data_IF_076684062535
#
_entry.id   IF_076684062535
#
_cell.length_a   1.000
_cell.length_b   1.000
_cell.length_c   1.000
_cell.angle_alpha   90.00
_cell.angle_beta   90.00
_cell.angle_gamma   90.00
#
_symmetry.space_group_name_H-M   'P 1'
#
loop_
_entity.id
_entity.type
_entity.pdbx_description
1 polymer ?
#
# COMPACT_ATOMS: atom_id res chain seq x y z
N UNK A 1 -41.21 9.47 2.84
CA UNK A 1 -40.67 7.86 2.88
C UNK A 1 -39.36 7.86 3.15
N UNK A 2 -38.69 7.75 4.48
CA UNK A 2 -37.11 8.52 4.47
C UNK A 2 -36.75 7.12 4.26
N UNK A 3 -36.04 6.55 3.65
CA UNK A 3 -34.85 5.32 3.60
C UNK A 3 -33.94 5.78 4.56
N UNK A 4 -33.85 5.16 5.38
CA UNK A 4 -33.15 5.41 6.00
C UNK A 4 -32.06 4.28 6.22
N UNK A 5 -30.93 4.75 5.27
CA UNK A 5 -29.35 3.67 5.14
C UNK A 5 -28.91 2.98 6.02
N UNK A 6 -29.12 1.93 6.06
CA UNK A 6 -28.49 1.03 6.98
C UNK A 6 -27.03 1.47 7.23
N UNK A 7 -26.95 1.43 8.64
CA UNK A 7 -25.36 1.55 8.65
C UNK A 7 -24.39 0.52 8.20
N UNK A 8 -23.51 0.40 7.37
CA UNK A 8 -23.08 -0.47 6.82
C UNK A 8 -22.38 -1.98 7.95
N UNK A 9 -22.36 -2.40 8.09
CA UNK A 9 -22.41 -4.25 8.89
C UNK A 9 -21.18 -3.68 9.52
N UNK A 10 -21.27 -3.76 10.93
CA UNK A 10 -19.49 -3.74 11.94
C UNK A 10 -19.28 -4.84 11.83
N UNK A 11 -17.70 -4.86 11.35
CA UNK A 11 -16.91 -6.58 11.20
C UNK A 11 -17.39 -6.70 12.39
N UNK A 12 -16.72 -8.13 12.75
CA UNK A 12 -17.08 -8.98 14.03
C UNK A 12 -15.51 -9.46 13.68
N UNK A 13 -15.13 -9.52 15.17
CA UNK A 13 -13.64 -10.14 15.41
C UNK A 13 -13.91 -11.43 15.24
N UNK A 14 -12.64 -11.74 14.32
CA UNK A 14 -12.82 -13.55 14.09
C UNK A 14 -11.48 -13.72 13.93
N UNK A 15 -11.52 -15.55 14.31
CA UNK A 15 -10.25 -16.01 14.09
C UNK A 15 -9.50 -16.78 12.61
N UNK A 16 -8.87 -15.96 11.92
CA UNK A 16 -7.94 -16.24 10.55
C UNK A 16 -6.78 -16.93 10.79
N UNK A 17 -6.48 -18.47 11.12
CA UNK A 17 -5.14 -19.05 11.11
C UNK A 17 -4.85 -18.72 12.82
N UNK A 18 -3.63 -18.45 12.64
CA UNK A 18 -3.10 -17.75 13.75
C UNK A 18 -3.17 -16.89 13.88
N UNK A 19 -3.73 -15.81 12.99
CA UNK A 19 -4.22 -14.85 13.47
C UNK A 19 -5.53 -14.27 14.06
N UNK A 20 -5.64 -13.34 14.74
CA UNK A 20 -7.21 -12.76 15.38
C UNK A 20 -7.43 -11.78 14.96
N UNK A 21 -7.70 -11.61 14.05
CA UNK A 21 -8.37 -10.10 13.07
C UNK A 21 -9.42 -9.50 13.99
N UNK A 22 -8.77 -7.77 14.34
CA UNK A 22 -9.25 -7.51 15.25
C UNK A 22 -10.66 -6.35 14.49
N UNK A 23 -10.25 -5.62 13.50
CA UNK A 23 -11.05 -4.25 13.02
C UNK A 23 -10.35 -4.46 11.41
N UNK A 24 -11.73 -4.25 10.24
CA UNK A 24 -11.21 -4.03 8.91
C UNK A 24 -11.20 -2.72 8.72
N UNK A 25 -9.74 -2.68 8.94
CA UNK A 25 -8.89 -0.72 8.61
C UNK A 25 -9.41 -0.42 7.41
N UNK A 26 -9.51 -1.34 5.90
CA UNK A 26 -9.88 -0.89 4.75
C UNK A 26 -10.04 -1.75 3.83
N UNK A 27 -11.10 -1.32 2.23
CA UNK A 27 -11.50 -2.55 1.27
C UNK A 27 -11.24 -1.80 0.45
N UNK A 28 -10.02 -2.44 -0.33
CA UNK A 28 -9.67 -1.97 -1.69
C UNK A 28 -9.92 -3.23 -2.60
N UNK A 29 -9.58 -2.67 -3.87
CA UNK A 29 -9.76 -3.27 -5.02
C UNK A 29 -9.90 -4.66 -5.19
N UNK A 30 -8.68 -5.28 -4.55
CA UNK A 30 -8.27 -6.54 -4.86
C UNK A 30 -8.50 -7.06 -3.54
N UNK A 31 -8.20 -6.16 -2.34
CA UNK A 31 -7.82 -7.11 -1.06
C UNK A 31 -8.34 -6.06 0.41
N UNK A 32 -9.19 -7.25 1.28
CA UNK A 32 -9.46 -6.04 2.61
C UNK A 32 -7.97 -6.19 3.15
N UNK A 33 -7.94 -5.20 4.17
CA UNK A 33 -6.98 -4.93 5.29
C UNK A 33 -7.51 -4.76 6.62
N UNK A 34 -7.02 -5.41 7.70
CA UNK A 34 -7.65 -6.00 8.96
C UNK A 34 -6.46 -5.82 9.56
N UNK A 35 -6.34 -4.93 10.90
CA UNK A 35 -5.58 -4.93 12.36
C UNK A 35 -5.89 -6.17 13.16
N UNK A 36 -4.81 -6.76 12.87
CA UNK A 36 -4.58 -8.32 13.80
C UNK A 36 -3.72 -8.20 14.93
N UNK A 37 -3.83 -9.56 15.48
CA UNK A 37 -2.96 -9.76 16.41
C UNK A 37 -2.79 -11.18 16.44
N UNK A 38 -1.40 -11.67 16.85
CA UNK A 38 -0.90 -13.26 17.07
C UNK A 38 -0.73 -13.30 18.43
N UNK A 39 -0.79 -14.63 18.97
CA UNK A 39 -0.52 -14.96 20.40
C UNK A 39 0.78 -15.98 20.40
N UNK A 40 1.84 -15.31 21.29
CA UNK A 40 3.05 -16.40 21.37
C UNK A 40 2.47 -17.37 22.47
N UNK A 41 3.40 -18.84 21.99
CA UNK A 41 2.98 -19.55 23.55
C UNK A 41 3.28 -19.05 24.57
N UNK A 42 4.14 -17.94 24.80
CA UNK A 42 4.67 -17.37 26.18
C UNK A 42 3.26 -16.02 26.29
N UNK A 43 2.68 -16.31 25.57
CA UNK A 43 1.44 -14.92 26.00
C UNK A 43 1.68 -13.44 25.29
N UNK A 44 2.87 -13.72 24.90
CA UNK A 44 3.26 -12.07 23.72
C UNK A 44 2.00 -12.20 23.03
N UNK A 45 1.78 -10.58 22.89
CA UNK A 45 0.87 -10.28 21.87
C UNK A 45 1.54 -9.41 20.85
N UNK A 46 1.67 -9.66 19.07
CA UNK A 46 1.73 -8.57 18.64
C UNK A 46 0.79 -8.26 17.39
N UNK A 47 0.58 -6.74 17.46
CA UNK A 47 -0.08 -6.50 16.59
C UNK A 47 0.29 -6.30 15.15
N UNK A 48 -0.18 -6.21 14.27
CA UNK A 48 0.00 -6.48 13.08
C UNK A 48 -1.27 -6.51 11.80
N UNK A 49 -0.79 -5.76 10.01
CA UNK A 49 -1.95 -5.63 9.70
C UNK A 49 -1.80 -7.49 8.96
N UNK A 50 -3.14 -7.25 8.52
CA UNK A 50 -3.64 -8.74 7.31
C UNK A 50 -4.16 -7.97 5.97
N UNK A 51 -3.20 -8.11 4.94
CA UNK A 51 -3.85 -8.15 3.66
C UNK A 51 -4.92 -9.20 3.26
N UNK A 52 -5.85 -9.50 3.09
CA UNK A 52 -6.27 -10.69 2.59
C UNK A 52 -7.15 -10.34 0.97
N UNK A 53 -7.12 -11.55 0.49
CA UNK A 53 -7.48 -11.18 -1.07
C UNK A 53 -8.53 -11.28 -0.85
N UNK A 54 -10.07 -10.62 -2.02
CA UNK A 54 -11.06 -10.68 -1.64
C UNK A 54 -11.57 -11.84 -2.25
N UNK A 55 -12.05 -12.52 -1.47
CA UNK A 55 -13.04 -13.87 -1.86
C UNK A 55 -13.41 -14.12 -2.92
N UNK A 56 -13.80 -13.21 -4.16
CA UNK A 56 -14.42 -13.65 -5.25
C UNK A 56 -12.75 -12.81 -6.33
N UNK A 57 -11.99 -13.51 -6.18
CA UNK A 57 -10.48 -13.06 -6.88
C UNK A 57 -9.31 -14.11 -6.42
N UNK A 58 -10.31 -14.97 -5.36
CA UNK A 58 -9.28 -16.06 -4.55
C UNK A 58 -9.29 -17.22 -5.97
N UNK A 59 -10.53 -17.36 -6.66
CA UNK A 59 -10.75 -18.47 -7.84
C UNK A 59 -9.65 -17.84 -9.34
N UNK A 60 -9.21 -16.46 -9.24
CA UNK A 60 -8.65 -15.64 -10.43
C UNK A 60 -7.16 -15.94 -10.42
N UNK A 61 -6.37 -16.38 -11.35
CA UNK A 61 -5.52 -16.83 -11.26
C UNK A 61 -4.46 -16.17 -11.53
N UNK A 62 -4.59 -15.15 -12.11
CA UNK A 62 -4.08 -13.79 -12.92
C UNK A 62 -3.78 -13.35 -11.35
N UNK A 63 -5.27 -12.69 -10.82
CA UNK A 63 -5.28 -12.11 -9.44
C UNK A 63 -3.71 -12.66 -8.38
N UNK A 64 -4.22 -14.39 -8.58
CA UNK A 64 -3.22 -14.55 -6.93
C UNK A 64 -1.87 -14.80 -7.75
N UNK A 65 -1.30 -15.00 -9.00
CA UNK A 65 -0.16 -14.82 -9.07
C UNK A 65 0.18 -13.53 -8.74
N UNK A 66 -0.11 -12.45 -9.49
CA UNK A 66 0.10 -11.10 -8.86
C UNK A 66 0.56 -10.83 -7.34
N UNK A 67 -0.55 -11.00 -6.59
CA UNK A 67 -1.14 -11.12 -5.49
C UNK A 67 0.39 -11.75 -4.94
N UNK A 68 0.69 -12.80 -4.95
CA UNK A 68 1.86 -13.91 -4.69
C UNK A 68 3.20 -13.08 -5.07
N UNK A 69 3.59 -12.50 -6.33
CA UNK A 69 4.80 -11.91 -6.67
C UNK A 69 5.02 -10.46 -5.71
N UNK A 70 4.33 -9.98 -5.94
CA UNK A 70 4.04 -8.54 -4.88
C UNK A 70 4.70 -8.98 -3.63
N UNK A 71 4.02 -10.30 -2.63
CA UNK A 71 4.81 -10.68 -1.37
C UNK A 71 5.80 -11.28 -1.68
N UNK A 72 6.42 -11.79 -2.93
CA UNK A 72 7.69 -12.47 -2.92
C UNK A 72 8.81 -11.40 -2.99
N UNK A 73 8.13 -10.49 -3.50
CA UNK A 73 9.37 -9.23 -3.59
C UNK A 73 9.40 -8.49 -2.12
N UNK A 74 8.21 -8.26 -1.93
CA UNK A 74 8.27 -7.48 -0.40
C UNK A 74 8.89 -7.98 0.72
N UNK A 75 8.68 -8.97 0.80
CA UNK A 75 9.63 -9.99 1.65
C UNK A 75 11.22 -9.63 1.58
N UNK A 76 11.51 -9.60 0.84
CA UNK A 76 13.02 -9.46 0.31
C UNK A 76 13.12 -7.97 0.81
N UNK A 77 12.45 -7.24 0.60
CA UNK A 77 12.90 -5.42 0.95
C UNK A 77 13.01 -5.46 2.74
N UNK A 78 13.94 -4.76 3.32
CA UNK A 78 14.21 -4.66 4.97
C UNK A 78 15.06 -3.22 4.85
N UNK A 79 13.87 -2.16 5.21
CA UNK A 79 14.40 -0.94 5.03
C UNK A 79 13.39 -0.04 6.13
N UNK A 80 14.14 0.72 7.38
CA UNK A 80 13.11 1.68 7.88
C UNK A 80 12.07 2.84 6.92
N UNK A 81 12.20 2.88 5.92
CA UNK A 81 10.95 3.24 4.91
C UNK A 81 10.29 2.60 4.30
N UNK A 82 10.11 1.60 4.46
CA UNK A 82 9.39 0.43 3.63
C UNK A 82 8.66 -0.34 5.37
N UNK A 83 7.42 -0.60 4.75
CA UNK A 83 6.68 -1.46 5.21
C UNK A 83 7.02 -2.85 5.40
N UNK A 84 7.34 -3.47 6.50
CA UNK A 84 8.09 -4.91 6.59
C UNK A 84 6.81 -6.03 6.64
N UNK A 85 7.35 -6.77 5.64
CA UNK A 85 6.34 -8.12 5.67
C UNK A 85 6.90 -8.99 6.30
N UNK A 86 6.23 -9.84 7.11
CA UNK A 86 6.18 -10.59 8.53
C UNK A 86 6.07 -12.44 7.46
N UNK A 87 4.89 -12.10 6.71
CA UNK A 87 4.45 -13.58 6.91
C UNK A 87 3.78 -13.65 5.35
N UNK A 88 3.48 -14.72 4.70
CA UNK A 88 2.74 -14.62 3.40
C UNK A 88 2.51 -16.25 3.34
N UNK A 89 1.03 -16.16 2.66
CA UNK A 89 0.23 -17.82 2.75
C UNK A 89 -0.89 -17.72 2.39
N UNK A 90 -1.39 -18.92 2.47
CA UNK A 90 -2.93 -19.26 2.22
C UNK A 90 -3.41 -19.81 3.67
N UNK A 91 -4.98 -19.48 4.27
CA UNK A 91 -5.48 -20.03 5.25
C UNK A 91 -6.90 -20.50 4.56
N UNK A 92 -7.13 -21.50 4.48
CA UNK A 92 -8.25 -22.28 3.51
C UNK A 92 -8.18 -21.67 2.09
N UNK A 93 -9.17 -21.22 1.65
CA UNK A 93 -8.97 -20.22 -0.02
C UNK A 93 -8.75 -18.81 0.35
N UNK A 94 -8.07 -18.56 1.28
CA UNK A 94 -7.71 -17.04 0.89
C UNK A 94 -6.10 -16.62 1.40
N UNK A 95 -5.45 -16.47 0.31
CA UNK A 95 -3.92 -15.53 0.00
C UNK A 95 -4.27 -14.91 0.88
N UNK A 96 -2.61 -14.50 2.33
CA UNK A 96 -2.98 -13.42 2.75
C UNK A 96 -1.52 -12.76 2.71
N UNK A 97 -1.63 -11.83 2.92
CA UNK A 97 -0.05 -10.96 3.51
C UNK A 97 0.49 -10.68 5.42
N UNK A 98 1.10 -11.00 5.84
CA UNK A 98 0.91 -10.23 7.50
C UNK A 98 2.47 -9.63 7.43
N UNK A 99 1.98 -8.03 7.54
CA UNK A 99 2.83 -6.86 8.01
C UNK A 99 2.72 -6.44 9.12
N UNK A 100 3.73 -5.27 8.50
CA UNK A 100 4.09 -4.21 10.08
C UNK A 100 2.50 -3.37 10.36
N UNK A 101 2.24 -3.36 11.39
CA UNK A 101 1.27 -2.15 11.63
C UNK A 101 2.01 -0.97 12.31
N UNK A 102 1.73 0.46 10.91
CA UNK A 102 2.38 1.56 10.88
C UNK A 102 0.89 2.65 11.99
N UNK A 103 1.14 2.66 13.10
CA UNK A 103 0.18 3.04 13.67
C UNK A 103 0.40 4.52 13.71
N UNK A 104 -0.33 5.17 12.88
CA UNK A 104 0.01 6.74 11.92
C UNK A 104 -1.53 6.88 11.13
N UNK A 105 -0.96 7.80 9.86
CA UNK A 105 -1.76 7.93 8.65
C UNK A 105 -0.88 8.10 7.36
N UNK A 106 -1.79 7.72 6.37
CA UNK A 106 -1.37 7.83 5.10
C UNK A 106 -1.44 9.26 4.86
N UNK A 107 -0.86 9.77 3.60
CA UNK A 107 -0.62 11.11 3.70
C UNK A 107 -1.91 11.89 2.73
N UNK A 108 -2.83 10.69 2.39
CA UNK A 108 -3.78 10.94 1.27
C UNK A 108 -4.93 11.69 2.76
N UNK A 109 -4.80 10.94 3.61
CA UNK A 109 -5.27 11.27 5.47
C UNK A 109 -5.25 12.56 5.68
N UNK A 110 -3.76 12.86 5.53
CA UNK A 110 -3.50 14.05 6.06
C UNK A 110 -3.67 15.41 5.88
N UNK A 111 -3.52 15.05 4.09
CA UNK A 111 -4.06 16.18 3.04
C UNK A 111 -5.44 16.46 3.35
N UNK A 112 -6.66 15.05 3.41
CA UNK A 112 -7.77 15.91 3.52
C UNK A 112 -8.13 16.18 4.61
N UNK A 113 -7.48 16.10 5.20
CA UNK A 113 -7.49 16.24 7.03
C UNK A 113 -7.23 17.86 7.09
N UNK A 114 -6.45 18.62 6.55
CA UNK A 114 -5.55 19.35 6.49
C UNK A 114 -6.77 20.65 5.90
N UNK A 115 -7.14 19.81 4.47
CA UNK A 115 -8.07 20.61 3.28
C UNK A 115 -8.98 20.77 4.40
N UNK A 116 -9.46 20.25 4.92
CA UNK A 116 -10.81 20.53 5.80
C UNK A 116 -10.53 21.51 6.94
N UNK A 117 -9.84 21.63 7.48
CA UNK A 117 -9.22 22.62 8.26
C UNK A 117 -8.83 23.87 7.67
N UNK A 118 -8.69 24.37 6.13
CA UNK A 118 -8.21 25.28 5.28
C UNK A 118 -6.61 25.39 5.51
N UNK A 119 -5.58 24.39 6.10
CA UNK A 119 -4.32 24.66 6.19
C UNK A 119 -3.54 23.68 5.22
N UNK A 120 -2.75 24.06 4.78
CA UNK A 120 -1.65 23.36 4.16
C UNK A 120 -0.62 22.49 5.25
N UNK A 121 -0.42 21.42 4.72
CA UNK A 121 0.79 21.12 5.17
C UNK A 121 2.35 22.01 5.33
N UNK A 122 2.85 22.50 6.65
CA UNK A 122 4.05 22.61 6.53
C UNK A 122 5.52 22.20 5.82
N UNK A 123 6.11 23.34 5.11
CA UNK A 123 6.97 23.23 3.76
C UNK A 123 7.99 21.78 4.69
N UNK A 124 8.72 22.11 5.57
CA UNK A 124 9.45 21.48 6.69
C UNK A 124 9.15 19.78 6.85
N UNK A 125 7.96 19.66 6.93
CA UNK A 125 7.36 18.12 6.72
C UNK A 125 6.69 17.60 5.36
N UNK A 126 6.61 17.97 4.16
CA UNK A 126 6.61 17.94 2.88
C UNK A 126 7.54 17.14 2.49
N UNK A 127 8.90 18.03 2.51
CA UNK A 127 10.04 18.00 2.35
C UNK A 127 10.82 16.58 2.82
N UNK A 128 10.47 16.67 4.11
CA UNK A 128 10.56 15.46 5.23
C UNK A 128 10.10 13.73 4.38
N UNK A 129 9.17 14.23 4.55
CA UNK A 129 8.42 13.13 3.66
C UNK A 129 8.78 12.61 2.11
N UNK A 130 9.05 13.66 1.45
CA UNK A 130 9.74 13.23 -0.08
C UNK A 130 10.92 12.90 0.77
N UNK A 131 11.55 13.22 0.83
CA UNK A 131 13.07 12.83 1.58
C UNK A 131 13.48 11.40 2.38
N UNK A 132 12.58 10.95 3.21
CA UNK A 132 12.39 9.40 3.86
C UNK A 132 11.52 8.65 2.88
N UNK A 133 10.81 9.36 1.61
CA UNK A 133 10.84 8.16 1.10
C UNK A 133 11.49 8.24 -0.35
N UNK A 134 11.82 8.72 -1.06
CA UNK A 134 13.26 8.59 -1.46
C UNK A 134 14.56 7.54 -1.24
N UNK A 135 14.33 7.71 0.37
CA UNK A 135 15.53 6.81 1.06
C UNK A 135 15.03 5.50 0.52
N UNK A 136 13.39 5.12 0.92
CA UNK A 136 13.14 3.98 0.75
C UNK A 136 13.02 3.48 -0.46
N UNK A 137 12.86 4.06 -1.51
CA UNK A 137 12.93 3.93 -2.85
C UNK A 137 14.61 3.34 -3.72
N UNK A 138 15.14 4.57 -3.20
CA UNK A 138 16.70 3.82 -3.51
C UNK A 138 17.48 2.84 -2.97
N UNK A 139 17.10 2.42 -1.80
CA UNK A 139 17.03 0.83 -1.57
C UNK A 139 16.35 -0.18 -2.25
N UNK A 140 15.32 0.21 -2.87
CA UNK A 140 14.25 -1.22 -3.52
C UNK A 140 14.98 -1.22 -5.09
N UNK A 141 15.38 0.14 -5.32
CA UNK A 141 15.56 -0.10 -6.76
C UNK A 141 17.17 -0.47 -6.84
N UNK A 142 18.13 -0.52 -5.59
CA UNK A 142 19.55 -0.64 -6.08
C UNK A 142 19.43 -2.02 -5.17
N UNK A 143 18.32 -3.00 -4.91
CA UNK A 143 18.27 -4.43 -4.65
C UNK A 143 18.57 -5.15 -5.25
N UNK A 144 19.66 -6.09 -4.81
CA UNK A 144 20.12 -7.43 -5.70
C UNK A 144 19.62 -8.57 -4.73
N UNK A 145 20.12 -9.60 -5.92
CA UNK A 145 19.52 -11.03 -5.61
C UNK A 145 21.23 -11.43 -4.92
N UNK A 146 21.47 -12.64 -4.14
CA UNK A 146 22.54 -13.03 -3.78
C UNK A 146 23.80 -13.40 -4.77
N UNK A 147 23.72 -13.37 -6.27
CA UNK A 147 24.69 -13.22 -6.74
C UNK A 147 25.06 -12.26 -7.12
N UNK A 148 24.49 -10.73 -6.84
CA UNK A 148 24.43 -9.56 -7.05
C UNK A 148 24.27 -8.84 -8.17
N UNK A 149 23.16 -9.44 -8.74
CA UNK A 149 22.76 -9.17 -9.96
C UNK A 149 21.07 -8.07 -9.29
N UNK A 150 20.98 -6.92 -10.11
CA UNK A 150 20.11 -5.96 -9.95
C UNK A 150 18.36 -6.92 -9.98
N UNK A 151 17.87 -6.63 -8.98
CA UNK A 151 16.27 -7.08 -8.83
C UNK A 151 15.34 -6.50 -10.42
N UNK A 152 15.64 -5.14 -10.11
CA UNK A 152 15.01 -4.00 -11.33
C UNK A 152 13.57 -3.41 -10.66
N UNK A 153 13.46 -3.54 -9.11
CA UNK A 153 12.40 -3.77 -8.29
C UNK A 153 12.02 -1.73 -9.11
N UNK A 154 10.63 -1.88 -9.59
CA UNK A 154 9.84 -0.36 -9.19
C UNK A 154 8.33 -1.03 -8.38
N UNK A 155 8.46 0.59 -7.72
CA UNK A 155 7.32 0.66 -7.00
C UNK A 155 5.56 0.52 -7.63
N UNK A 156 6.09 1.52 -8.76
CA UNK A 156 4.74 1.72 -10.08
C UNK A 156 3.42 1.99 -9.26
N UNK A 157 3.17 2.28 -8.26
CA UNK A 157 1.62 2.43 -7.75
C UNK A 157 2.26 3.63 -6.33
N UNK A 158 3.38 4.68 -6.66
CA UNK A 158 3.43 5.75 -5.68
C UNK A 158 2.67 6.47 -5.65
N UNK A 159 1.81 6.83 -4.79
CA UNK A 159 0.74 7.46 -4.42
C UNK A 159 0.82 8.34 -2.96
N UNK A 160 0.08 9.40 -2.54
CA UNK A 160 -0.74 9.83 -0.98
C UNK A 160 -0.96 8.42 0.01
N UNK A 161 -1.43 7.80 -1.01
CA UNK A 161 -2.43 6.49 0.16
C UNK A 161 -0.83 5.28 0.74
N UNK A 162 -0.29 5.24 -0.67
CA UNK A 162 0.98 4.30 -0.19
C UNK A 162 2.18 4.89 0.87
N UNK A 163 2.00 6.05 1.05
CA UNK A 163 3.09 6.89 2.05
C UNK A 163 2.45 7.00 3.50
N UNK A 164 2.73 5.90 3.93
CA UNK A 164 2.84 6.19 5.57
C UNK A 164 3.19 7.00 6.83
N UNK A 165 2.98 7.83 7.49
CA UNK A 165 3.52 8.67 8.45
C UNK A 165 2.98 8.40 10.01
N UNK A 166 3.48 7.00 10.56
CA UNK A 166 3.41 7.20 11.84
C UNK A 166 3.67 8.26 13.06
N UNK A 167 2.48 7.89 13.94
CA UNK A 167 2.28 9.42 14.88
C UNK A 167 3.66 9.00 15.55
N UNK A 168 4.66 8.31 15.90
CA UNK A 168 6.31 8.54 16.02
C UNK A 168 7.19 9.26 15.28
N UNK A 169 6.76 9.64 13.99
CA UNK A 169 7.13 10.34 12.69
C UNK A 169 8.00 9.81 11.76
N UNK A 170 8.17 8.40 12.25
CA UNK A 170 8.30 7.51 11.03
C UNK A 170 7.40 7.61 9.77
N UNK A 171 8.38 7.55 8.56
CA UNK A 171 7.74 7.44 7.24
C UNK A 171 8.10 5.93 6.57
N UNK A 172 6.91 5.43 6.12
CA UNK A 172 6.93 4.40 5.27
C UNK A 172 6.11 4.17 4.24
N UNK A 173 6.60 3.23 3.12
CA UNK A 173 6.06 3.14 2.14
C UNK A 173 5.14 1.78 1.77
N UNK A 174 4.46 1.51 1.59
CA UNK A 174 3.33 0.25 1.33
C UNK A 174 2.94 -0.12 0.20
N UNK A 175 2.50 -0.97 -0.02
CA UNK A 175 2.06 -1.75 -1.50
C UNK A 175 2.97 -1.88 -2.67
N UNK A 176 3.88 -2.61 -2.84
CA UNK A 176 5.03 -2.16 -3.89
C UNK A 176 3.93 -2.79 -5.05
N UNK A 177 3.38 -1.96 -5.96
CA UNK A 177 2.06 -1.75 -7.05
C UNK A 177 3.05 -3.36 -8.06
N UNK A 178 3.73 -4.26 -7.66
CA UNK A 178 3.87 -5.02 -8.82
C UNK A 178 2.99 -5.56 -9.81
N UNK A 179 2.20 -6.08 -9.16
CA UNK A 179 0.46 -6.39 -9.63
C UNK A 179 -0.29 -5.69 -10.46
N UNK A 180 0.43 -4.33 -10.76
CA UNK A 180 -0.64 -3.59 -11.76
C UNK A 180 0.33 -3.19 -13.33
N UNK A 181 1.51 -3.86 -13.11
CA UNK A 181 1.42 -3.51 -14.38
C UNK A 181 0.47 -4.32 -15.78
N UNK A 182 0.51 -5.38 -15.35
CA UNK A 182 -0.29 -6.06 -16.12
C UNK A 182 -1.69 -6.25 -16.38
N UNK A 183 -2.09 -5.63 -15.31
CA UNK A 183 -3.59 -4.83 -15.11
C UNK A 183 -4.19 -3.87 -15.79
N UNK A 184 -3.14 -3.14 -16.32
CA UNK A 184 -3.43 -2.21 -17.34
C UNK A 184 -4.04 -2.35 -18.38
N UNK A 185 -3.60 -3.28 -19.15
CA UNK A 185 -4.25 -3.89 -20.09
C UNK A 185 -6.16 -4.36 -19.89
N UNK A 186 -6.16 -4.85 -18.66
CA UNK A 186 -7.69 -5.64 -18.39
C UNK A 186 -8.93 -4.61 -18.01
N UNK A 187 -8.31 -3.47 -17.49
CA UNK A 187 -9.34 -2.82 -16.79
C UNK A 187 -9.92 -1.42 -17.08
N UNK A 188 -9.91 -1.02 -18.34
CA UNK A 188 -10.53 -0.28 -18.72
C UNK A 188 -12.09 -0.45 -18.98
N UNK A 189 -12.39 -1.93 -18.88
CA UNK A 189 -14.33 -1.93 -19.04
C UNK A 189 -14.95 -1.51 -18.13
N UNK A 190 -13.98 -1.57 -16.85
CA UNK A 190 -15.04 -1.63 -15.42
C UNK A 190 -15.24 -0.33 -14.02
N UNK A 191 -14.39 1.27 -14.72
CA UNK A 191 -14.34 1.95 -14.17
C UNK A 191 -13.65 1.91 -12.64
N UNK A 192 -12.89 1.12 -12.41
CA UNK A 192 -12.02 0.93 -11.04
C UNK A 192 -10.55 1.57 -10.79
N UNK A 193 -10.49 2.17 -11.81
CA UNK A 193 -9.23 2.78 -12.27
C UNK A 193 -9.10 4.18 -11.33
N UNK A 194 -10.78 4.95 -11.35
CA UNK A 194 -11.11 5.94 -11.40
C UNK A 194 -9.78 7.25 -10.61
N UNK A 195 -8.83 7.15 -9.37
CA UNK A 195 -8.19 7.58 -8.28
C UNK A 195 -6.49 7.55 -8.76
N UNK A 196 -5.71 6.90 -9.33
CA UNK A 196 -4.81 6.96 -9.07
C UNK A 196 -3.61 7.12 -10.63
N UNK A 197 -4.50 7.57 -11.30
CA UNK A 197 -3.72 8.55 -13.40
C UNK A 197 -3.35 9.09 -12.79
N UNK A 198 -3.51 10.26 -11.29
CA UNK A 198 -3.23 11.54 -11.55
C UNK A 198 -1.66 11.67 -11.05
N UNK A 199 -1.31 10.29 -10.18
CA UNK A 199 0.14 10.25 -9.91
C UNK A 199 1.19 9.38 -10.94
N UNK A 200 0.47 8.72 -12.20
CA UNK A 200 0.94 7.86 -13.24
C UNK A 200 2.14 8.82 -13.75
N UNK A 201 3.37 8.54 -14.11
CA UNK A 201 4.15 8.86 -14.92
C UNK A 201 3.97 8.92 -16.36
N UNK A 202 3.97 9.75 -17.61
CA UNK A 202 3.78 9.56 -18.79
C UNK A 202 4.07 8.25 -19.30
N UNK A 203 5.49 7.67 -19.47
CA UNK A 203 5.36 6.36 -19.53
C UNK A 203 4.20 5.46 -19.05
N UNK A 204 4.06 5.60 -17.92
CA UNK A 204 2.76 4.79 -17.62
C UNK A 204 1.79 4.60 -17.84
N UNK A 205 1.38 6.14 -18.19
CA UNK A 205 -0.16 6.69 -18.93
C UNK A 205 0.09 5.89 -20.69
N UNK A 206 1.28 6.08 -21.11
CA UNK A 206 1.41 5.74 -22.48
C UNK A 206 1.24 3.84 -22.48
N UNK A 207 1.61 3.34 -21.54
CA UNK A 207 2.05 2.11 -21.68
C UNK A 207 3.30 1.36 -22.21
N UNK A 208 4.06 2.56 -22.10
CA UNK A 208 5.41 2.36 -22.36
C UNK A 208 6.65 1.79 -20.93
N UNK A 209 7.76 1.27 -21.52
CA UNK A 209 8.45 0.92 -20.36
C UNK A 209 8.76 2.01 -19.53
N UNK A 210 8.55 0.85 -17.90
CA UNK A 210 8.22 1.70 -16.74
C UNK A 210 9.91 1.89 -15.91
N UNK A 211 10.49 2.58 -15.60
CA UNK A 211 11.81 2.47 -14.99
C UNK A 211 11.77 3.15 -13.70
N UNK A 212 12.89 2.98 -12.48
CA UNK A 212 13.12 3.96 -11.55
C UNK A 212 12.59 5.56 -11.57
N UNK A 213 12.68 6.07 -12.55
CA UNK A 213 12.20 7.18 -12.79
C UNK A 213 10.63 7.76 -12.99
N UNK A 214 9.72 6.78 -13.21
CA UNK A 214 8.74 6.52 -13.07
C UNK A 214 8.11 6.79 -11.65
N UNK A 215 9.10 6.10 -10.84
CA UNK A 215 8.37 6.36 -9.12
C UNK A 215 9.09 7.69 -8.74
N UNK A 216 9.89 8.39 -9.19
CA UNK A 216 10.40 9.28 -9.09
C UNK A 216 9.73 10.45 -9.21
N UNK A 217 9.11 10.82 -10.79
CA UNK A 217 8.16 11.50 -10.99
C UNK A 217 6.94 11.60 -10.18
N UNK A 218 6.16 10.14 -10.17
CA UNK A 218 5.34 10.10 -8.71
C UNK A 218 5.23 10.67 -7.62
N UNK A 219 6.72 10.76 -7.22
CA UNK A 219 6.97 11.62 -5.67
C UNK A 219 6.79 12.83 -6.12
N UNK A 220 7.43 13.01 -7.67
CA UNK A 220 7.36 14.88 -7.58
C UNK A 220 5.90 15.01 -7.71
N UNK A 221 4.89 14.62 -7.66
CA UNK A 221 3.29 14.76 -7.75
C UNK A 221 3.03 15.02 -6.28
N UNK A 222 3.39 13.77 -5.81
CA UNK A 222 3.01 13.64 -4.53
C UNK A 222 3.69 14.85 -3.55
N UNK A 223 4.68 15.79 -3.78
CA UNK A 223 5.65 16.73 -3.48
C UNK A 223 4.50 17.76 -3.84
N UNK A 224 4.42 17.78 -4.89
CA UNK A 224 3.27 18.97 -4.84
C UNK A 224 2.26 19.10 -4.36
N UNK A 225 1.60 17.97 -4.58
CA UNK A 225 0.28 17.80 -3.70
C UNK A 225 0.31 18.40 -2.09
N UNK A 226 1.39 17.71 -1.17
CA UNK A 226 1.74 18.71 0.00
C UNK A 226 2.69 19.93 -0.21
N UNK A 227 2.98 20.68 -0.91
CA UNK A 227 3.19 21.74 -0.46
C UNK A 227 2.41 22.61 -1.13
N UNK A 228 1.21 22.22 -2.00
CA UNK A 228 0.05 23.46 -2.53
C UNK A 228 -1.16 22.99 -2.35
N UNK A 229 -1.24 21.62 -1.60
CA UNK A 229 -3.04 21.01 -1.04
C UNK A 229 -3.50 20.99 -2.38
N UNK A 230 -2.80 20.88 -3.57
CA UNK A 230 -4.35 21.23 -4.92
C UNK A 230 -3.31 19.85 -5.47
N UNK A 231 -4.15 19.02 -6.21
CA UNK A 231 -3.94 18.01 -7.08
C UNK A 231 -2.99 19.01 -8.76
N UNK A 232 -1.95 17.81 -9.65
CA UNK A 232 -1.74 18.50 -10.42
C UNK A 232 -2.83 17.85 -11.57
#
# INVERSE_FOLDING_TARGET
MDSQAQPPPTFQPELFGKYFLIDRVATGGMAEIFKAKTYSTAGFEKLQVIKRILAHLSDNEDFVSMFIDEAKISVSLQHANLVQIYDFGKIRDNYYIAMELVEGKDVKQILRKLAQKRKLLPEEFAIFIAHEVCKGLDYAHKKTNLQGEPLGIIHRDMSPSNVLVSYSGEVKIADFGIAKAEMSTYNTKDGVLKGKFEYMSPEQARGEDVTQQSDIFSVGIILYEMLTGRRL
#
